data_IF_207236561269
#
_entry.id   IF_207236561269
#
_cell.length_a   1.000
_cell.length_b   1.000
_cell.length_c   1.000
_cell.angle_alpha   90.00
_cell.angle_beta   90.00
_cell.angle_gamma   90.00
#
_symmetry.space_group_name_H-M   'P 1'
#
loop_
_entity.id
_entity.type
_entity.pdbx_description
1 polymer ?
#
# COMPACT_ATOMS: atom_id res chain seq x y z
N UNK A 1 -34.55 40.56 -43.99
CA UNK A 1 -34.72 40.58 -42.51
C UNK A 1 -34.73 39.23 -41.44
N UNK A 2 -33.70 39.01 -41.24
CA UNK A 2 -33.33 37.94 -40.50
C UNK A 2 -32.47 38.93 -38.66
N UNK A 3 -33.02 38.79 -37.78
CA UNK A 3 -32.22 39.20 -36.45
C UNK A 3 -31.98 37.87 -35.97
N UNK A 4 -30.91 37.48 -35.63
CA UNK A 4 -30.37 36.57 -34.68
C UNK A 4 -29.01 37.42 -34.57
N UNK A 5 -29.47 37.56 -32.93
CA UNK A 5 -28.19 38.12 -32.10
C UNK A 5 -27.11 37.29 -31.53
N UNK A 6 -26.16 37.73 -32.25
CA UNK A 6 -24.59 37.12 -31.45
C UNK A 6 -24.10 38.01 -30.48
N UNK A 7 -24.08 37.87 -29.25
CA UNK A 7 -22.94 38.84 -28.46
C UNK A 7 -22.12 38.28 -27.60
N UNK A 8 -20.14 38.42 -28.21
CA UNK A 8 -19.51 37.74 -27.80
C UNK A 8 -19.06 37.87 -26.65
N UNK A 9 -18.07 37.11 -26.19
CA UNK A 9 -17.12 37.23 -24.94
C UNK A 9 -16.03 37.32 -24.76
N UNK A 10 -15.75 38.51 -24.80
CA UNK A 10 -14.32 38.96 -25.09
C UNK A 10 -13.30 38.19 -23.52
N UNK A 11 -11.74 37.85 -24.58
CA UNK A 11 -10.67 37.84 -24.06
C UNK A 11 -10.00 38.63 -23.39
N UNK A 12 -9.96 38.82 -22.61
CA UNK A 12 -8.24 39.74 -21.84
C UNK A 12 -6.63 39.36 -22.59
N UNK A 13 -6.03 40.25 -22.90
CA UNK A 13 -4.90 39.79 -23.42
C UNK A 13 -3.61 39.68 -22.57
N UNK A 14 -2.74 38.59 -22.72
CA UNK A 14 -1.06 38.57 -21.81
C UNK A 14 -0.28 39.89 -22.08
N UNK A 15 -0.23 39.84 -20.83
CA UNK A 15 1.82 41.22 -21.04
C UNK A 15 2.30 40.11 -20.13
N UNK A 16 3.76 40.33 -20.15
CA UNK A 16 4.72 39.30 -19.17
C UNK A 16 5.37 40.02 -18.25
N UNK A 17 5.53 39.14 -17.12
CA UNK A 17 6.25 39.88 -16.32
C UNK A 17 6.60 38.79 -15.10
N UNK A 18 8.03 37.92 -16.03
CA UNK A 18 8.99 37.40 -14.81
C UNK A 18 8.91 37.62 -13.61
N UNK A 19 8.95 37.06 -12.40
CA UNK A 19 9.79 37.51 -11.42
C UNK A 19 9.54 36.19 -10.39
N UNK A 20 10.67 34.94 -10.31
CA UNK A 20 11.23 34.52 -9.09
C UNK A 20 10.26 33.84 -8.50
N UNK A 21 10.62 31.96 -9.23
CA UNK A 21 9.75 30.93 -8.25
C UNK A 21 10.66 30.34 -7.36
N UNK A 22 10.77 30.94 -6.23
CA UNK A 22 11.42 30.02 -4.90
C UNK A 22 10.63 29.27 -4.76
N UNK A 23 11.51 27.62 -4.82
CA UNK A 23 10.45 26.59 -4.46
C UNK A 23 10.86 26.64 -2.94
N UNK A 24 9.87 25.96 -1.83
CA UNK A 24 10.26 25.70 -0.34
C UNK A 24 10.92 24.47 -0.42
N UNK A 25 11.38 23.85 -0.66
CA UNK A 25 12.41 22.44 0.34
C UNK A 25 12.11 22.82 2.20
N UNK A 26 10.49 22.02 2.30
CA UNK A 26 10.76 21.92 4.11
C UNK A 26 9.30 20.88 4.17
N UNK A 27 9.03 19.87 3.49
CA UNK A 27 8.33 18.62 4.14
C UNK A 27 9.04 17.66 4.23
N UNK A 28 10.13 17.52 4.83
CA UNK A 28 10.40 16.02 5.25
C UNK A 28 11.32 16.17 6.70
N UNK A 29 10.25 16.27 7.78
CA UNK A 29 10.13 16.24 9.10
C UNK A 29 9.38 16.10 9.76
N UNK A 30 8.67 14.40 9.72
CA UNK A 30 7.85 14.31 10.54
C UNK A 30 7.55 12.56 10.41
N UNK A 31 9.06 11.75 10.65
CA UNK A 31 9.11 10.25 10.64
C UNK A 31 9.67 9.95 11.74
N UNK A 32 10.30 10.95 12.28
CA UNK A 32 11.46 10.08 12.98
C UNK A 32 10.94 9.52 14.63
N UNK A 33 9.96 8.95 14.43
CA UNK A 33 9.82 8.08 15.59
C UNK A 33 10.46 7.04 16.02
N UNK A 34 11.14 7.10 17.39
CA UNK A 34 11.99 6.48 17.88
C UNK A 34 11.40 4.79 17.37
N UNK A 35 12.17 4.25 16.71
CA UNK A 35 12.29 2.21 16.79
C UNK A 35 13.34 2.01 17.58
N UNK A 36 13.46 2.08 19.10
CA UNK A 36 14.74 1.12 19.41
C UNK A 36 14.35 -0.33 19.10
N UNK A 37 15.27 -0.96 18.98
CA UNK A 37 16.03 -2.22 18.23
C UNK A 37 15.58 -3.32 19.66
N UNK A 38 14.81 -4.14 19.11
CA UNK A 38 14.42 -5.30 20.20
C UNK A 38 16.08 -6.21 20.15
N UNK A 39 16.06 -6.75 21.29
CA UNK A 39 17.14 -7.29 22.05
C UNK A 39 16.82 -9.40 21.06
N UNK A 40 17.38 -9.33 20.28
CA UNK A 40 17.22 -10.81 19.80
C UNK A 40 17.40 -10.57 17.95
N UNK A 41 17.40 -10.01 17.22
CA UNK A 41 17.32 -9.72 15.88
C UNK A 41 18.29 -8.96 15.48
N UNK A 42 19.51 -9.32 15.87
CA UNK A 42 21.01 -8.72 15.88
C UNK A 42 21.08 -8.14 14.05
N UNK A 43 21.42 -7.00 13.48
CA UNK A 43 21.49 -6.09 11.93
C UNK A 43 22.53 -7.35 10.93
N UNK A 44 21.89 -8.34 11.07
CA UNK A 44 22.93 -9.64 10.32
C UNK A 44 22.19 -9.36 8.54
N UNK A 45 21.84 -7.95 7.80
CA UNK A 45 22.02 -7.92 6.86
C UNK A 45 22.30 -6.41 6.41
N UNK A 46 22.59 -5.41 7.87
CA UNK A 46 23.09 -4.20 7.12
C UNK A 46 23.37 -3.66 6.42
N UNK A 47 25.04 -4.76 5.85
CA UNK A 47 26.03 -4.09 4.40
C UNK A 47 25.78 -4.86 3.85
N UNK A 48 24.96 -5.57 3.69
CA UNK A 48 24.19 -6.24 2.08
C UNK A 48 23.52 -5.03 1.04
N UNK A 49 23.32 -4.02 1.89
CA UNK A 49 22.45 -3.31 1.06
C UNK A 49 23.29 -2.33 0.73
N UNK A 50 24.68 -2.31 0.98
CA UNK A 50 25.45 -1.46 0.62
C UNK A 50 26.85 -1.97 -0.45
N UNK A 51 26.41 -3.30 -0.86
CA UNK A 51 26.84 -4.18 -1.53
C UNK A 51 27.85 -4.54 -1.11
N UNK A 52 28.05 -4.89 0.51
CA UNK A 52 29.24 -6.19 1.34
C UNK A 52 28.45 -7.10 1.46
N UNK A 53 29.07 -8.43 0.81
CA UNK A 53 28.68 -9.59 1.28
C UNK A 53 28.85 -10.45 2.67
N UNK A 54 28.10 -11.09 3.13
CA UNK A 54 28.82 -11.62 4.80
C UNK A 54 30.36 -11.61 5.05
N UNK A 55 31.10 -12.15 4.30
CA UNK A 55 32.47 -12.78 4.60
C UNK A 55 32.83 -10.87 4.47
N UNK A 56 32.71 -10.06 4.26
CA UNK A 56 33.06 -8.48 4.32
C UNK A 56 32.79 -8.19 5.54
N UNK A 57 31.27 -7.98 5.37
CA UNK A 57 30.73 -7.57 7.02
C UNK A 57 31.22 -8.55 8.16
N UNK A 58 31.68 -9.77 7.72
CA UNK A 58 32.42 -10.15 9.50
C UNK A 58 33.42 -9.47 9.40
N UNK A 59 34.42 -9.45 8.23
CA UNK A 59 35.60 -9.18 8.37
C UNK A 59 35.93 -7.98 8.63
N UNK A 60 34.99 -6.90 8.39
CA UNK A 60 35.06 -5.42 8.97
C UNK A 60 34.22 -5.48 10.64
N UNK A 61 33.53 -6.14 10.94
CA UNK A 61 33.27 -6.11 12.26
C UNK A 61 34.61 -6.76 13.07
N UNK A 62 34.64 -7.83 12.65
CA UNK A 62 36.10 -8.11 13.00
C UNK A 62 37.19 -7.24 13.73
N UNK A 63 37.99 -6.92 12.66
CA UNK A 63 38.26 -5.26 12.52
C UNK A 63 38.18 -3.86 13.37
N UNK A 64 36.95 -3.90 13.52
CA UNK A 64 36.39 -2.41 14.35
C UNK A 64 36.70 -3.28 15.76
N UNK A 65 35.98 -4.40 16.19
CA UNK A 65 36.56 -5.08 17.42
C UNK A 65 37.67 -5.16 18.09
N UNK A 66 38.81 -5.66 17.16
CA UNK A 66 40.11 -5.74 17.60
C UNK A 66 40.70 -4.69 17.45
N UNK A 67 40.39 -3.70 17.07
CA UNK A 67 41.32 -2.38 16.36
C UNK A 67 42.29 -2.69 15.40
N UNK A 68 43.47 -3.49 15.61
CA UNK A 68 44.29 -3.79 14.73
C UNK A 68 44.20 -5.34 14.61
N UNK A 69 44.69 -6.11 13.83
CA UNK A 69 44.91 -7.51 13.48
C UNK A 69 45.81 -7.90 12.53
N UNK A 70 46.46 -8.88 12.37
CA UNK A 70 47.28 -9.72 11.10
C UNK A 70 46.38 -10.77 10.47
N UNK A 71 46.77 -11.23 9.32
CA UNK A 71 45.92 -11.96 8.77
C UNK A 71 46.11 -13.21 9.44
N UNK A 72 47.01 -14.07 10.07
CA UNK A 72 46.83 -15.17 10.90
C UNK A 72 45.96 -14.90 11.88
N UNK A 73 45.78 -14.28 12.30
CA UNK A 73 44.60 -13.92 13.22
C UNK A 73 43.19 -13.27 13.42
N UNK A 74 43.19 -12.67 12.08
CA UNK A 74 41.72 -12.80 11.35
C UNK A 74 41.12 -14.26 11.23
N UNK A 75 41.80 -15.02 10.74
CA UNK A 75 41.66 -16.13 9.20
C UNK A 75 41.28 -16.91 10.53
N UNK A 76 41.78 -16.99 11.64
CA UNK A 76 41.33 -17.78 12.58
C UNK A 76 40.11 -17.56 13.36
N UNK A 77 39.58 -16.20 13.66
CA UNK A 77 38.56 -15.39 14.09
C UNK A 77 37.42 -15.73 13.06
N UNK A 78 37.98 -15.50 11.78
CA UNK A 78 36.82 -15.94 10.71
C UNK A 78 36.55 -16.75 10.57
N UNK A 79 37.35 -18.26 10.93
CA UNK A 79 37.31 -19.65 10.29
C UNK A 79 37.47 -19.40 8.70
N UNK A 80 38.44 -18.89 8.28
CA UNK A 80 38.74 -18.56 6.88
C UNK A 80 40.44 -19.09 6.87
N UNK A 81 40.56 -19.62 5.35
CA UNK A 81 42.08 -19.71 5.26
C UNK A 81 42.69 -17.92 4.70
N UNK A 82 43.87 -18.09 5.28
CA UNK A 82 44.81 -16.67 5.01
C UNK A 82 44.82 -16.18 4.07
N UNK A 83 44.53 -17.05 2.86
CA UNK A 83 44.48 -16.44 1.41
C UNK A 83 43.28 -15.94 1.19
N UNK A 84 41.85 -16.26 1.43
CA UNK A 84 40.52 -15.97 1.65
C UNK A 84 40.26 -14.63 2.46
N UNK A 85 40.87 -14.59 3.47
CA UNK A 85 41.25 -13.72 4.32
C UNK A 85 42.09 -12.38 3.66
N UNK A 86 42.95 -12.34 3.23
CA UNK A 86 43.82 -11.66 2.68
C UNK A 86 43.01 -11.07 1.86
N UNK A 87 42.31 -11.58 0.87
CA UNK A 87 41.57 -11.74 -0.35
C UNK A 87 40.40 -11.02 -0.46
N UNK A 88 39.63 -11.15 1.22
CA UNK A 88 38.64 -10.45 1.73
C UNK A 88 39.08 -8.90 1.75
N UNK A 89 39.94 -8.73 2.76
CA UNK A 89 40.83 -7.73 3.83
C UNK A 89 41.34 -6.57 2.32
N UNK A 90 41.82 -7.25 1.17
CA UNK A 90 42.24 -6.10 0.09
C UNK A 90 40.59 -5.56 -0.16
N UNK A 91 39.86 -6.34 -0.66
CA UNK A 91 38.17 -5.65 -1.58
C UNK A 91 37.68 -4.67 0.07
N UNK A 92 38.03 -4.99 1.10
CA UNK A 92 37.54 -4.32 2.31
C UNK A 92 38.83 -2.83 1.97
N UNK A 93 39.70 -3.14 1.69
CA UNK A 93 40.67 -1.84 1.31
C UNK A 93 40.05 -0.91 0.38
N UNK A 94 39.85 -1.48 -0.89
CA UNK A 94 39.15 -1.03 -2.02
C UNK A 94 38.29 -0.09 -1.96
N UNK A 95 37.35 -0.71 -1.05
CA UNK A 95 35.70 -0.14 -0.34
C UNK A 95 35.88 1.11 0.34
N UNK A 96 37.07 1.55 0.78
CA UNK A 96 38.16 2.47 1.76
C UNK A 96 37.30 1.92 3.35
N UNK A 97 37.56 1.13 3.48
CA UNK A 97 36.63 0.30 4.89
C UNK A 97 37.83 -0.43 5.79
N UNK A 98 38.92 -0.96 5.25
CA UNK A 98 40.09 -1.08 5.76
C UNK A 98 40.80 -0.76 5.07
N UNK A 99 42.23 -0.60 6.33
CA UNK A 99 43.95 -0.29 5.25
C UNK A 99 44.68 -0.70 6.36
N UNK A 100 45.88 -1.11 5.68
CA UNK A 100 46.98 -1.25 6.35
C UNK A 100 47.07 -0.29 7.71
N UNK A 101 48.04 -0.83 8.92
CA UNK A 101 48.21 0.36 9.79
C UNK A 101 49.49 0.57 9.28
N UNK A 102 49.46 2.14 9.58
CA UNK A 102 51.34 2.51 9.91
C UNK A 102 52.01 2.22 11.11
N UNK A 103 50.79 2.62 12.44
CA UNK A 103 51.48 2.40 13.67
C UNK A 103 51.80 1.01 14.15
N UNK A 104 51.19 -0.15 13.54
CA UNK A 104 51.98 -1.21 13.62
C UNK A 104 51.78 -2.12 11.71
N UNK A 105 53.22 -2.25 11.30
CA UNK A 105 53.62 -2.53 10.14
C UNK A 105 53.08 -4.26 10.27
N UNK A 106 52.44 -4.90 9.33
CA UNK A 106 51.74 -6.12 8.90
C UNK A 106 49.93 -6.62 9.15
N UNK A 107 49.74 -5.30 10.10
CA UNK A 107 48.42 -5.61 10.44
C UNK A 107 47.45 -4.05 9.60
N UNK A 108 46.13 -4.88 10.19
CA UNK A 108 45.08 -4.05 9.26
C UNK A 108 44.32 -3.67 10.00
N UNK A 109 43.50 -2.50 9.97
CA UNK A 109 42.85 -1.63 11.02
C UNK A 109 41.70 -1.21 10.05
N UNK A 110 40.51 -1.26 10.90
CA UNK A 110 38.84 -0.78 10.33
C UNK A 110 38.95 0.93 9.99
N UNK A 111 38.89 1.08 8.90
CA UNK A 111 38.39 2.48 8.91
C UNK A 111 37.41 3.22 9.61
N UNK A 112 37.32 4.33 10.30
CA UNK A 112 36.05 4.91 10.81
C UNK A 112 34.73 4.53 10.64
N UNK A 113 33.94 4.04 11.27
CA UNK A 113 32.14 3.49 10.75
C UNK A 113 31.32 4.17 10.16
N UNK A 114 31.54 5.49 10.85
CA UNK A 114 30.50 7.04 10.66
C UNK A 114 30.89 7.37 9.57
N UNK A 115 32.29 7.36 9.42
CA UNK A 115 32.92 7.93 7.65
C UNK A 115 32.91 7.08 6.52
N UNK A 116 33.42 5.73 6.92
CA UNK A 116 33.24 4.99 5.49
C UNK A 116 32.22 4.34 5.16
N UNK A 117 31.64 3.96 6.39
CA UNK A 117 29.85 3.34 5.47
C UNK A 117 29.27 4.50 5.44
N UNK A 118 29.31 5.77 6.04
CA UNK A 118 28.84 7.48 5.15
C UNK A 118 29.07 7.15 3.69
N UNK A 119 29.84 7.22 3.70
CA UNK A 119 30.42 7.61 2.44
C UNK A 119 29.89 6.35 1.54
N UNK A 120 29.95 5.41 1.84
CA UNK A 120 29.33 4.14 0.76
C UNK A 120 27.86 4.62 0.39
N UNK A 121 27.18 4.78 1.35
CA UNK A 121 25.99 4.90 1.52
C UNK A 121 25.69 6.17 0.60
N UNK A 122 26.29 7.46 0.82
CA UNK A 122 26.24 8.27 -0.13
C UNK A 122 26.17 7.84 -1.59
N UNK A 123 27.45 7.17 -2.18
CA UNK A 123 27.47 6.67 -3.14
C UNK A 123 26.84 5.79 -3.71
N UNK A 124 26.21 5.01 -2.69
CA UNK A 124 24.98 4.03 -3.15
C UNK A 124 23.69 4.83 -3.28
N UNK A 125 23.49 6.03 -2.48
CA UNK A 125 22.21 7.14 -3.13
C UNK A 125 22.21 7.09 -4.57
N UNK A 126 23.74 8.11 -4.65
CA UNK A 126 23.98 8.69 -6.00
C UNK A 126 23.76 7.55 -7.23
N UNK A 127 24.45 6.24 -6.83
CA UNK A 127 23.80 5.31 -8.20
C UNK A 127 22.38 5.01 -8.43
N UNK A 128 21.72 4.75 -7.01
CA UNK A 128 20.09 5.27 -7.70
C UNK A 128 19.63 5.99 -8.13
N UNK A 129 20.32 7.27 -7.48
CA UNK A 129 19.67 8.85 -8.49
C UNK A 129 20.08 8.66 -9.77
N UNK A 130 20.99 8.46 -10.29
CA UNK A 130 21.41 7.97 -11.59
C UNK A 130 20.68 7.15 -12.52
N UNK A 131 20.52 5.61 -11.92
CA UNK A 131 19.35 5.12 -12.51
C UNK A 131 17.98 5.39 -12.74
N UNK A 132 17.33 5.86 -11.42
CA UNK A 132 16.15 6.50 -11.64
C UNK A 132 16.39 7.98 -12.87
N UNK A 133 17.28 8.85 -12.86
CA UNK A 133 16.87 9.44 -13.86
C UNK A 133 17.44 8.82 -15.66
N UNK A 134 17.73 7.54 -15.33
CA UNK A 134 18.39 6.70 -16.81
C UNK A 134 16.75 5.97 -16.81
N UNK A 135 15.97 5.90 -15.99
CA UNK A 135 14.42 4.94 -15.72
C UNK A 135 13.53 6.24 -16.48
N UNK A 136 13.77 7.34 -16.63
CA UNK A 136 12.80 8.38 -16.95
C UNK A 136 12.58 9.30 -18.15
N UNK A 137 14.72 9.03 -18.35
CA UNK A 137 15.00 9.04 -19.87
C UNK A 137 14.49 8.08 -20.60
N UNK A 138 14.67 6.42 -20.57
CA UNK A 138 14.19 5.79 -20.91
C UNK A 138 12.43 5.41 -21.25
N UNK A 139 11.89 6.25 -20.23
CA UNK A 139 10.03 6.31 -20.58
C UNK A 139 10.18 7.07 -21.65
N UNK A 140 10.85 8.49 -21.54
CA UNK A 140 10.48 9.77 -22.30
C UNK A 140 10.39 9.34 -23.78
N UNK A 141 11.74 8.38 -23.98
CA UNK A 141 11.90 7.95 -25.11
C UNK A 141 11.19 6.72 -26.10
N UNK A 142 10.71 6.16 -24.81
CA UNK A 142 9.39 4.96 -25.27
C UNK A 142 7.91 6.02 -25.86
N UNK A 143 7.90 6.86 -25.12
CA UNK A 143 6.64 7.95 -25.06
C UNK A 143 6.82 8.60 -26.62
N UNK A 144 7.95 8.96 -26.83
CA UNK A 144 8.16 9.87 -28.01
C UNK A 144 8.42 9.19 -29.14
N UNK A 145 8.70 7.69 -29.25
CA UNK A 145 8.81 7.03 -30.50
C UNK A 145 7.26 6.53 -30.62
N UNK A 146 6.26 6.61 -29.74
CA UNK A 146 4.59 6.50 -29.88
C UNK A 146 4.23 7.87 -30.09
N UNK A 147 4.22 7.66 -31.90
CA UNK A 147 3.67 8.83 -33.11
C UNK A 147 2.30 8.66 -32.28
N UNK A 148 1.81 9.79 -32.20
CA UNK A 148 0.27 9.82 -31.66
C UNK A 148 0.19 9.46 -30.18
N UNK A 149 -0.40 9.50 -29.37
CA UNK A 149 -1.03 8.97 -28.34
C UNK A 149 -2.37 8.73 -29.01
N UNK A 150 -2.32 7.31 -29.38
CA UNK A 150 -3.00 6.20 -29.96
C UNK A 150 -3.46 5.72 -28.32
N UNK A 151 -4.98 5.84 -28.45
CA UNK A 151 -5.70 5.29 -27.46
C UNK A 151 -5.27 4.07 -27.08
N UNK A 152 -4.19 3.18 -27.63
CA UNK A 152 -4.02 1.85 -27.90
C UNK A 152 -3.03 2.19 -26.14
N UNK A 153 -2.19 3.27 -25.88
CA UNK A 153 -1.02 3.32 -25.06
C UNK A 153 -1.74 3.89 -23.50
N UNK A 154 -3.26 4.21 -23.33
CA UNK A 154 -4.15 4.60 -22.33
C UNK A 154 -4.14 2.85 -21.65
N UNK A 155 -4.32 1.80 -22.64
CA UNK A 155 -4.97 0.25 -22.21
C UNK A 155 -3.99 -0.92 -22.94
N UNK A 156 -3.53 -1.50 -22.66
CA UNK A 156 -2.55 -2.38 -23.03
C UNK A 156 -3.24 -3.77 -22.71
N UNK A 157 -3.35 -4.56 -23.80
CA UNK A 157 -3.95 -6.03 -23.31
C UNK A 157 -2.70 -6.99 -23.23
N UNK A 158 -2.72 -7.94 -22.06
CA UNK A 158 -2.02 -8.64 -21.83
C UNK A 158 -2.39 -10.33 -21.95
N UNK A 159 -1.69 -11.04 -22.58
CA UNK A 159 -2.86 -12.46 -22.82
C UNK A 159 -1.73 -13.71 -22.45
N UNK A 160 -2.52 -14.84 -21.56
CA UNK A 160 -1.70 -15.91 -21.20
C UNK A 160 -1.41 -15.50 -20.02
N UNK A 161 -1.47 -16.80 -18.83
CA UNK A 161 -1.14 -16.87 -17.81
C UNK A 161 -0.16 -16.37 -16.64
N UNK A 162 1.00 -16.69 -17.66
CA UNK A 162 2.43 -16.27 -17.31
C UNK A 162 2.48 -14.59 -16.97
N UNK A 163 2.13 -14.11 -18.41
CA UNK A 163 2.23 -12.62 -18.62
C UNK A 163 0.77 -11.60 -17.96
N UNK A 164 0.16 -12.17 -17.80
CA UNK A 164 -0.83 -11.74 -16.65
C UNK A 164 -0.19 -12.09 -14.80
N UNK A 165 0.49 -13.08 -14.85
CA UNK A 165 0.84 -12.91 -13.29
C UNK A 165 2.19 -12.40 -13.14
N UNK A 166 2.99 -11.92 -14.44
CA UNK A 166 4.22 -11.12 -14.43
C UNK A 166 3.70 -9.71 -14.24
N UNK A 167 2.50 -9.13 -15.11
CA UNK A 167 2.74 -7.94 -15.20
C UNK A 167 1.44 -7.48 -13.36
N UNK A 168 0.92 -8.83 -12.75
CA UNK A 168 0.14 -8.04 -11.37
C UNK A 168 1.05 -8.22 -10.54
N UNK A 169 2.33 -8.69 -10.58
CA UNK A 169 3.54 -8.84 -9.84
C UNK A 169 4.45 -7.29 -10.07
N UNK A 170 4.19 -7.04 -11.14
CA UNK A 170 5.25 -5.79 -11.36
C UNK A 170 4.47 -5.06 -10.91
N UNK A 171 2.77 -4.29 -10.94
CA UNK A 171 2.04 -3.52 -10.78
C UNK A 171 2.15 -3.22 -8.95
N UNK A 172 2.52 -4.64 -8.18
CA UNK A 172 2.66 -4.39 -6.99
C UNK A 172 4.68 -3.96 -6.14
N UNK A 173 4.52 -4.81 -7.08
CA UNK A 173 6.69 -4.12 -6.87
C UNK A 173 6.86 -2.53 -7.36
N UNK A 174 6.17 -1.97 -8.28
CA UNK A 174 5.75 -0.77 -8.59
C UNK A 174 5.60 0.27 -8.06
N UNK A 175 4.56 -0.13 -6.99
CA UNK A 175 3.73 0.65 -6.00
C UNK A 175 4.55 1.46 -4.60
N UNK A 176 4.58 2.19 -4.80
CA UNK A 176 5.14 3.68 -3.85
C UNK A 176 4.55 3.78 -2.41
N UNK A 177 2.90 3.94 -2.87
CA UNK A 177 2.13 4.57 -1.97
C UNK A 177 0.68 3.30 -1.31
N UNK A 178 -0.21 3.34 -2.27
CA UNK A 178 -0.66 2.48 -2.06
C UNK A 178 -0.96 1.78 -3.24
N UNK A 179 -1.34 0.64 -2.69
CA UNK A 179 -2.48 -0.65 -3.86
C UNK A 179 -4.25 -0.83 -3.43
N UNK A 180 -4.55 -0.74 -4.42
CA UNK A 180 -6.66 -1.02 -3.82
C UNK A 180 -6.96 -2.14 -4.69
N UNK A 181 -8.03 -2.81 -4.10
CA UNK A 181 -8.06 -3.92 -4.83
C UNK A 181 -9.50 -4.68 -4.57
N UNK A 182 -10.55 -5.14 -5.76
CA UNK A 182 -11.76 -5.48 -5.45
C UNK A 182 -11.38 -7.23 -5.88
N UNK A 183 -11.55 -8.37 -4.89
CA UNK A 183 -11.00 -9.62 -5.26
C UNK A 183 -12.25 -10.25 -5.62
N UNK A 184 -12.72 -11.19 -6.22
CA UNK A 184 -13.53 -11.84 -6.76
C UNK A 184 -13.03 -13.34 -7.37
N UNK A 185 -13.86 -14.11 -6.98
CA UNK A 185 -13.33 -15.77 -7.83
C UNK A 185 -12.47 -16.04 -7.40
N UNK A 186 -12.13 -17.46 -8.28
CA UNK A 186 -10.79 -17.96 -8.09
C UNK A 186 -9.44 -17.49 -8.75
N UNK A 187 -8.35 -17.28 -7.98
CA UNK A 187 -7.31 -16.79 -9.20
C UNK A 187 -6.46 -17.37 -10.15
N UNK A 188 -6.74 -16.64 -10.83
CA UNK A 188 -6.67 -17.25 -12.11
C UNK A 188 -5.20 -17.56 -12.39
N UNK A 189 -3.84 -16.58 -12.35
CA UNK A 189 -2.79 -16.37 -12.47
C UNK A 189 -1.65 -16.59 -11.12
N UNK A 190 -2.25 -15.88 -10.01
CA UNK A 190 -1.18 -15.90 -9.14
C UNK A 190 -2.31 -15.84 -7.52
N UNK A 191 -1.93 -17.11 -6.91
CA UNK A 191 -2.70 -17.72 -5.83
C UNK A 191 -2.25 -16.19 -4.81
N UNK A 192 -2.61 -16.31 -3.49
CA UNK A 192 -2.00 -15.56 -2.47
C UNK A 192 -1.20 -16.28 -1.65
N UNK A 193 -0.66 -17.30 -1.72
CA UNK A 193 0.46 -18.20 -1.36
C UNK A 193 1.51 -17.97 -2.16
N UNK A 194 1.29 -17.31 -3.77
CA UNK A 194 2.63 -17.25 -4.19
C UNK A 194 2.84 -15.64 -5.08
N UNK A 195 2.39 -14.90 -3.96
CA UNK A 195 2.00 -13.59 -3.67
C UNK A 195 2.91 -12.56 -3.31
N UNK A 196 4.33 -13.18 -3.30
CA UNK A 196 5.60 -12.69 -2.69
C UNK A 196 5.56 -10.95 -2.70
N UNK A 197 4.98 -10.39 -4.08
CA UNK A 197 5.02 -9.03 -4.13
C UNK A 197 4.49 -7.81 -3.46
N UNK A 198 3.29 -8.92 -2.58
CA UNK A 198 2.46 -7.95 -2.19
C UNK A 198 3.21 -7.89 -0.90
N UNK A 199 4.22 -8.98 -0.26
CA UNK A 199 4.83 -9.14 1.55
C UNK A 199 5.82 -7.87 1.10
N UNK A 200 6.31 -8.24 0.06
CA UNK A 200 7.48 -6.99 -0.07
C UNK A 200 6.77 -5.66 -0.26
N UNK A 201 5.98 -5.23 -1.27
CA UNK A 201 5.43 -3.83 -1.06
C UNK A 201 5.03 -3.39 0.24
N UNK A 202 4.02 -4.09 0.74
CA UNK A 202 3.70 -3.69 2.21
C UNK A 202 4.67 -3.89 3.08
N UNK A 203 6.42 -4.37 2.57
CA UNK A 203 7.27 -4.47 3.81
C UNK A 203 7.77 -3.07 3.13
N UNK A 204 7.56 -2.49 2.15
CA UNK A 204 8.26 -1.25 1.98
C UNK A 204 7.22 0.02 2.74
N UNK A 205 5.96 -0.30 3.14
CA UNK A 205 4.96 0.98 4.08
C UNK A 205 3.91 1.27 2.50
N UNK A 206 3.69 0.63 1.22
CA UNK A 206 2.55 0.50 0.52
C UNK A 206 1.52 0.37 1.76
N UNK A 207 0.77 0.92 1.20
CA UNK A 207 -0.94 0.69 1.88
C UNK A 207 -1.52 -0.05 0.80
N UNK A 208 -2.51 -1.55 1.73
CA UNK A 208 -3.66 -2.00 1.12
C UNK A 208 -4.44 -1.66 1.74
N UNK A 209 -5.33 -1.36 0.32
CA UNK A 209 -6.98 -1.64 0.68
C UNK A 209 -7.98 -2.48 -0.23
N UNK A 210 -8.24 -3.86 0.24
CA UNK A 210 -9.09 -4.73 -0.33
C UNK A 210 -10.00 -4.68 0.29
N UNK A 211 -10.60 -4.87 -0.66
CA UNK A 211 -12.44 -5.43 -0.76
C UNK A 211 -12.46 -6.69 -1.09
N UNK A 212 -13.25 -7.95 -0.48
CA UNK A 212 -13.24 -9.22 -0.75
C UNK A 212 -14.49 -9.45 -0.93
N UNK A 213 -15.25 -10.13 -2.00
CA UNK A 213 -16.14 -10.89 -2.28
C UNK A 213 -16.84 -12.21 -1.13
N UNK A 214 -18.11 -12.29 -0.69
CA UNK A 214 -18.19 -12.88 0.27
C UNK A 214 -17.82 -14.35 0.24
N UNK A 215 -18.17 -15.01 -1.44
CA UNK A 215 -18.31 -15.90 -2.17
C UNK A 215 -16.41 -16.52 -1.85
N UNK A 216 -15.54 -15.75 -1.76
CA UNK A 216 -14.49 -15.95 -1.94
C UNK A 216 -13.59 -16.27 -0.62
N UNK A 217 -14.73 -16.04 0.38
CA UNK A 217 -14.06 -16.56 2.42
C UNK A 217 -14.45 -17.70 2.18
N UNK A 218 -15.31 -18.63 1.53
CA UNK A 218 -15.87 -20.03 1.37
C UNK A 218 -14.51 -20.66 0.63
N UNK A 219 -13.77 -20.19 0.10
CA UNK A 219 -12.77 -21.31 -0.79
C UNK A 219 -11.68 -21.32 0.44
N UNK A 220 -11.08 -22.60 -0.23
CA UNK A 220 -9.98 -23.71 1.20
C UNK A 220 -8.67 -22.34 0.57
N UNK A 221 -8.36 -22.14 1.96
CA UNK A 221 -7.06 -21.15 2.43
C UNK A 221 -7.43 -19.81 2.75
N UNK A 222 -9.02 -18.84 2.15
CA UNK A 222 -9.31 -18.03 2.15
C UNK A 222 -9.14 -17.37 3.90
N UNK A 223 -9.48 -18.34 4.58
CA UNK A 223 -9.13 -17.50 6.38
C UNK A 223 -7.87 -16.97 6.37
N UNK A 224 -7.07 -18.06 5.99
CA UNK A 224 -5.32 -18.22 6.05
C UNK A 224 -4.58 -16.66 5.43
N UNK A 225 -5.34 -16.68 3.95
CA UNK A 225 -4.34 -15.38 3.57
C UNK A 225 -5.64 -14.31 4.00
N UNK A 226 -6.56 -14.32 4.17
CA UNK A 226 -7.15 -13.10 4.72
C UNK A 226 -6.20 -12.95 6.55
N UNK A 227 -6.02 -13.67 7.18
CA UNK A 227 -5.46 -13.71 8.40
C UNK A 227 -4.11 -13.07 8.08
N UNK A 228 -3.22 -13.29 7.07
CA UNK A 228 -1.88 -12.99 6.71
C UNK A 228 -2.06 -11.44 6.60
N UNK A 229 -2.99 -11.54 5.57
CA UNK A 229 -3.17 -9.92 5.26
C UNK A 229 -3.61 -8.67 6.25
N UNK A 230 -4.24 -9.44 7.30
CA UNK A 230 -4.83 -8.34 8.17
C UNK A 230 -3.18 -8.56 9.35
N UNK A 231 -2.55 -9.33 9.15
CA UNK A 231 -1.39 -9.30 10.05
C UNK A 231 -0.28 -8.54 9.76
N UNK A 232 -0.43 -8.12 8.22
CA UNK A 232 0.63 -7.19 7.59
C UNK A 232 -0.16 -5.67 7.64
N UNK A 233 -1.32 -5.28 8.48
CA UNK A 233 -1.97 -4.15 8.32
C UNK A 233 -2.59 -3.78 7.42
N UNK A 234 -3.05 -4.78 6.36
CA UNK A 234 -3.80 -4.24 5.21
C UNK A 234 -5.35 -3.99 5.70
N UNK A 235 -5.56 -3.17 4.93
CA UNK A 235 -7.53 -2.81 5.52
C UNK A 235 -8.11 -3.81 4.50
N UNK A 236 -9.01 -4.38 5.38
CA UNK A 236 -9.88 -5.44 4.39
C UNK A 236 -11.28 -5.21 4.71
N UNK A 237 -11.73 -4.96 3.65
CA UNK A 237 -13.62 -5.09 3.69
C UNK A 237 -14.57 -6.16 2.65
N UNK A 238 -15.47 -5.98 3.08
CA UNK A 238 -16.13 -7.39 2.68
C UNK A 238 -17.40 -6.41 1.95
N UNK A 239 -18.03 -7.42 0.80
CA UNK A 239 -19.43 -7.05 0.19
C UNK A 239 -19.87 -7.89 -0.19
N UNK A 240 -21.17 -8.64 -0.42
CA UNK A 240 -21.49 -9.87 -1.16
C UNK A 240 -21.28 -9.81 -2.60
N UNK A 241 -21.02 -8.83 -3.18
CA UNK A 241 -21.06 -9.12 -4.67
C UNK A 241 -19.80 -8.30 -4.86
N UNK A 242 -18.96 -8.01 -6.24
CA UNK A 242 -17.82 -7.11 -6.77
C UNK A 242 -18.68 -7.31 -8.01
N UNK A 243 -18.25 -5.75 -8.71
CA UNK A 243 -18.78 -5.69 -10.20
C UNK A 243 -17.45 -6.07 -10.88
N UNK A 244 -16.42 -6.05 -10.38
CA UNK A 244 -15.64 -6.78 -11.05
C UNK A 244 -14.01 -6.81 -10.40
N UNK A 245 -13.57 -7.88 -10.54
CA UNK A 245 -11.96 -7.76 -9.96
C UNK A 245 -11.04 -6.89 -10.53
N UNK A 246 -10.76 -5.90 -9.48
CA UNK A 246 -9.83 -5.02 -10.12
C UNK A 246 -8.77 -4.67 -9.38
N UNK A 247 -7.47 -4.42 -9.76
CA UNK A 247 -6.14 -4.05 -8.73
C UNK A 247 -5.91 -2.59 -9.21
N UNK A 248 -5.73 -1.61 -8.68
CA UNK A 248 -4.94 -0.27 -8.78
C UNK A 248 -3.67 -0.23 -8.31
N UNK A 249 -3.12 0.32 -8.55
CA UNK A 249 -1.83 0.92 -7.92
C UNK A 249 -1.28 2.53 -8.25
N UNK A 250 -1.26 3.27 -6.45
CA UNK A 250 -1.10 4.67 -6.75
C UNK A 250 -1.78 5.55 -7.51
N UNK A 251 -2.62 5.20 -7.79
CA UNK A 251 -3.87 5.94 -9.10
C UNK A 251 -2.92 6.19 -10.28
N UNK A 252 -2.02 5.25 -10.73
CA UNK A 252 -1.48 5.14 -12.05
C UNK A 252 -1.89 4.54 -13.16
N UNK A 253 -1.94 3.24 -12.36
CA UNK A 253 -1.93 2.20 -13.03
C UNK A 253 -3.04 0.93 -12.49
N UNK A 254 -3.68 0.07 -13.40
CA UNK A 254 -4.73 -0.11 -12.99
C UNK A 254 -5.03 -1.48 -13.77
N UNK A 255 -5.32 -3.02 -13.39
CA UNK A 255 -5.15 -4.18 -13.98
C UNK A 255 -6.80 -4.71 -13.62
N UNK A 256 -7.50 -4.78 -14.88
CA UNK A 256 -8.60 -6.06 -15.30
C UNK A 256 -8.39 -6.80 -15.97
N UNK A 257 -9.17 -7.95 -15.57
CA UNK A 257 -9.02 -8.82 -16.15
C UNK A 257 -9.97 -9.26 -16.92
N UNK A 258 -9.93 -9.23 -18.59
CA UNK A 258 -10.70 -9.73 -19.86
C UNK A 258 -11.43 -11.45 -19.63
N UNK A 259 -12.83 -11.08 -19.30
CA UNK A 259 -13.89 -12.24 -19.88
C UNK A 259 -13.56 -12.14 -21.45
N UNK A 260 -12.27 -13.00 -22.23
CA UNK A 260 -12.35 -13.46 -23.63
C UNK A 260 -12.57 -14.33 -23.75
N UNK A 261 -13.75 -14.84 -24.84
CA UNK A 261 -14.40 -16.03 -24.87
C UNK A 261 -13.45 -17.29 -25.85
N UNK A 262 -12.21 -16.96 -25.16
CA UNK A 262 -10.51 -17.54 -25.46
C UNK A 262 -10.52 -18.76 -24.17
N UNK A 263 -9.73 -19.74 -24.58
CA UNK A 263 -8.71 -20.65 -23.99
C UNK A 263 -7.99 -19.72 -22.62
N UNK A 264 -7.23 -18.71 -22.94
CA UNK A 264 -6.28 -18.19 -22.50
C UNK A 264 -6.86 -16.88 -21.43
N UNK A 265 -6.31 -16.71 -20.58
CA UNK A 265 -6.49 -15.34 -19.39
C UNK A 265 -5.77 -14.51 -19.77
N UNK A 266 -6.86 -13.48 -19.94
CA UNK A 266 -6.36 -12.00 -20.53
C UNK A 266 -6.45 -10.72 -19.37
N UNK A 267 -5.54 -9.90 -19.73
CA UNK A 267 -5.88 -8.65 -18.98
C UNK A 267 -5.93 -7.55 -19.61
N UNK A 268 -6.48 -6.36 -18.90
CA UNK A 268 -6.53 -5.12 -19.58
C UNK A 268 -5.34 -4.51 -18.71
N UNK A 269 -4.26 -3.62 -19.21
CA UNK A 269 -3.56 -2.83 -17.94
C UNK A 269 -3.40 -1.37 -18.70
N UNK A 270 -4.82 -0.66 -17.36
CA UNK A 270 -5.43 0.47 -17.64
C UNK A 270 -3.76 1.65 -16.81
N UNK A 271 -3.31 2.94 -18.02
CA UNK A 271 -1.83 3.57 -17.52
C UNK A 271 -3.38 5.01 -17.48
N UNK A 272 -2.34 6.13 -16.85
CA UNK A 272 -3.12 6.95 -16.08
C UNK A 272 -3.86 7.97 -16.91
N UNK A 273 -4.99 7.81 -16.42
CA UNK A 273 -5.99 8.43 -17.95
C UNK A 273 -7.35 8.50 -17.03
N UNK A 274 -8.26 9.05 -18.20
CA UNK A 274 -9.94 9.30 -17.75
C UNK A 274 -10.34 7.95 -17.13
N UNK A 275 -9.88 6.63 -17.92
CA UNK A 275 -10.63 5.37 -17.65
C UNK A 275 -9.87 4.80 -16.47
N UNK A 276 -8.80 5.07 -15.94
CA UNK A 276 -7.99 4.83 -14.46
C UNK A 276 -9.07 5.59 -13.65
N UNK A 277 -8.79 6.78 -13.92
CA UNK A 277 -10.06 7.48 -12.71
C UNK A 277 -11.37 6.79 -12.70
N UNK A 278 -11.56 6.91 -13.96
CA UNK A 278 -13.02 6.01 -13.18
C UNK A 278 -13.27 4.79 -12.81
N UNK A 279 -12.02 3.91 -12.92
CA UNK A 279 -12.17 2.75 -12.53
C UNK A 279 -11.56 2.72 -10.82
N UNK A 280 -10.68 3.82 -10.16
CA UNK A 280 -10.48 4.23 -8.96
C UNK A 280 -12.02 4.70 -8.54
N UNK A 281 -12.66 5.21 -9.30
CA UNK A 281 -13.88 5.93 -8.50
C UNK A 281 -14.91 4.43 -8.40
N UNK A 282 -14.94 3.65 -9.45
CA UNK A 282 -15.16 2.65 -8.98
C UNK A 282 -15.11 1.72 -7.36
N UNK A 283 -13.74 1.70 -7.40
CA UNK A 283 -13.09 1.14 -6.18
C UNK A 283 -13.83 1.80 -4.93
N UNK A 284 -13.59 3.34 -4.98
CA UNK A 284 -13.77 4.24 -3.75
C UNK A 284 -15.74 4.04 -3.62
N UNK A 285 -16.20 3.68 -4.79
CA UNK A 285 -17.61 3.52 -4.50
C UNK A 285 -18.09 1.95 -4.03
N UNK A 286 -17.58 0.99 -4.29
CA UNK A 286 -17.56 -0.33 -3.64
C UNK A 286 -16.65 -0.13 -2.16
N UNK A 287 -15.91 0.31 -1.75
CA UNK A 287 -15.09 0.37 -0.49
C UNK A 287 -15.98 1.34 0.44
N UNK A 288 -16.47 2.07 -0.10
CA UNK A 288 -17.88 2.95 1.14
C UNK A 288 -18.67 2.06 1.74
N UNK A 289 -19.26 0.95 0.77
CA UNK A 289 -20.51 0.52 0.84
C UNK A 289 -20.19 -1.28 1.92
N UNK A 290 -18.87 -1.22 1.75
CA UNK A 290 -17.95 -2.60 2.28
C UNK A 290 -18.11 -2.64 3.71
N UNK A 291 -18.13 -2.94 4.58
CA UNK A 291 -17.98 -3.69 5.64
C UNK A 291 -16.99 -4.08 6.00
N UNK A 292 -15.97 -3.29 7.02
CA UNK A 292 -14.92 -3.68 7.83
C UNK A 292 -14.76 -4.94 8.15
N UNK A 293 -13.54 -6.10 7.58
CA UNK A 293 -13.24 -7.36 8.93
C UNK A 293 -12.42 -6.73 9.60
N UNK A 294 -13.00 -7.66 11.06
CA UNK A 294 -11.75 -7.92 11.94
C UNK A 294 -11.43 -9.13 12.17
N UNK A 295 -10.43 -10.01 12.63
CA UNK A 295 -10.28 -11.32 13.68
C UNK A 295 -10.77 -11.32 14.69
N UNK A 296 -11.41 -12.01 15.70
CA UNK A 296 -12.19 -12.48 16.38
C UNK A 296 -10.55 -12.91 17.37
N UNK A 297 -10.59 -13.15 18.60
CA UNK A 297 -9.33 -13.90 19.20
C UNK A 297 -9.24 -15.09 18.96
N UNK A 298 -10.40 -15.85 18.25
CA UNK A 298 -10.10 -17.15 18.02
C UNK A 298 -9.42 -17.49 16.77
N UNK A 299 -9.39 -16.56 15.73
CA UNK A 299 -9.08 -17.20 14.39
C UNK A 299 -10.63 -17.27 13.69
N UNK A 300 -11.51 -16.74 13.99
CA UNK A 300 -13.03 -16.42 13.42
C UNK A 300 -13.23 -15.37 12.61
N UNK A 301 -13.43 -15.72 11.30
CA UNK A 301 -13.66 -14.24 10.71
C UNK A 301 -15.34 -13.67 11.19
N UNK A 302 -15.21 -12.71 12.16
CA UNK A 302 -16.61 -12.23 13.08
C UNK A 302 -16.82 -10.86 11.66
N UNK A 303 -17.96 -10.97 11.14
CA UNK A 303 -18.12 -9.59 10.51
C UNK A 303 -18.56 -8.67 11.96
N UNK A 304 -17.81 -7.36 11.81
CA UNK A 304 -17.71 -6.78 13.00
C UNK A 304 -19.19 -6.35 12.79
N UNK A 305 -20.21 -6.82 13.70
CA UNK A 305 -21.53 -5.98 13.54
C UNK A 305 -21.52 -5.19 15.28
N UNK A 306 -20.75 -4.10 14.86
CA UNK A 306 -20.71 -3.28 15.77
C UNK A 306 -21.88 -2.61 17.03
N UNK A 307 -22.12 -3.08 17.96
CA UNK A 307 -22.84 -2.90 18.42
C UNK A 307 -23.90 -2.02 17.73
N UNK A 308 -24.69 -2.37 16.73
CA UNK A 308 -25.78 -1.99 16.11
C UNK A 308 -26.55 -1.92 16.93
N UNK A 309 -27.85 -1.23 16.21
CA UNK A 309 -29.20 -0.87 16.44
C UNK A 309 -29.57 -2.85 16.10
N UNK A 310 -30.56 -3.39 17.50
CA UNK A 310 -30.40 -4.44 17.43
C UNK A 310 -32.18 -4.43 16.10
N UNK A 311 -32.88 -5.48 16.15
CA UNK A 311 -33.91 -5.84 15.15
C UNK A 311 -35.28 -4.70 15.67
N UNK A 312 -35.48 -4.81 16.70
CA UNK A 312 -36.60 -3.81 17.70
C UNK A 312 -36.12 -2.16 17.53
N UNK A 313 -34.83 -1.90 17.56
CA UNK A 313 -34.13 -0.73 17.36
C UNK A 313 -34.49 -0.24 15.64
N UNK A 314 -34.07 -1.19 15.00
CA UNK A 314 -34.65 -0.52 13.42
C UNK A 314 -36.14 -0.28 13.56
N UNK A 315 -37.05 -1.55 13.95
CA UNK A 315 -38.54 -1.10 13.93
C UNK A 315 -38.93 0.04 14.27
N UNK A 316 -38.39 0.64 15.26
CA UNK A 316 -38.72 1.83 16.45
C UNK A 316 -38.10 2.83 15.59
N UNK A 317 -36.78 3.32 15.08
CA UNK A 317 -36.48 3.86 13.99
C UNK A 317 -37.30 3.84 12.49
N UNK A 318 -37.66 3.37 12.33
CA UNK A 318 -38.65 3.59 10.74
C UNK A 318 -39.69 3.68 11.66
N UNK A 319 -40.74 3.65 12.17
CA UNK A 319 -42.07 3.81 12.77
C UNK A 319 -42.05 5.62 12.78
N UNK A 320 -40.80 6.06 13.95
CA UNK A 320 -40.35 7.32 14.25
C UNK A 320 -39.93 8.55 12.69
N UNK A 321 -39.84 7.57 12.13
CA UNK A 321 -39.34 8.38 10.98
C UNK A 321 -40.70 8.83 9.86
N UNK A 322 -41.18 7.49 10.27
CA UNK A 322 -42.89 7.67 9.04
C UNK A 322 -43.46 8.65 10.05
N UNK A 323 -43.38 9.57 11.24
CA UNK A 323 -44.18 10.62 11.97
C UNK A 323 -44.31 9.88 13.07
N UNK A 324 -44.68 8.56 13.68
CA UNK A 324 -44.87 8.30 14.95
C UNK A 324 -44.28 8.68 16.14
N UNK A 325 -44.95 9.25 17.36
CA UNK A 325 -44.69 9.67 18.29
C UNK A 325 -43.99 8.35 19.54
N UNK A 326 -43.18 8.48 20.31
CA UNK A 326 -42.75 7.17 20.74
C UNK A 326 -43.64 6.72 21.82
N UNK A 327 -44.99 7.38 21.84
CA UNK A 327 -46.03 6.50 22.97
C UNK A 327 -47.18 5.61 22.00
N UNK A 328 -46.84 6.38 20.08
CA UNK A 328 -47.42 5.57 19.37
C UNK A 328 -46.78 4.29 18.84
N UNK A 329 -45.76 4.47 19.00
CA UNK A 329 -44.43 3.25 18.65
C UNK A 329 -44.79 2.48 19.70
N UNK A 330 -44.77 2.42 20.92
CA UNK A 330 -44.64 2.00 22.04
C UNK A 330 -46.11 0.69 21.90
N UNK A 331 -46.94 1.73 21.69
CA UNK A 331 -48.40 0.97 21.48
C UNK A 331 -48.33 0.01 20.19
N UNK A 332 -47.57 0.28 19.36
CA UNK A 332 -47.68 -0.63 17.66
C UNK A 332 -46.67 -1.60 17.88
N UNK A 333 -45.52 -1.70 19.11
CA UNK A 333 -44.70 -2.48 19.00
C UNK A 333 -44.81 -3.07 20.82
N UNK A 334 -46.12 -3.09 20.84
CA UNK A 334 -46.65 -3.76 22.25
C UNK A 334 -44.87 -3.68 23.75
N UNK A 335 -44.54 -2.65 23.64
CA UNK A 335 -43.51 -1.93 24.35
C UNK A 335 -43.94 -0.45 25.31
N UNK A 336 -43.38 -1.01 26.16
CA UNK A 336 -43.22 0.41 27.55
C UNK A 336 -42.82 1.01 26.64
N UNK A 337 -43.65 2.47 27.38
CA UNK A 337 -42.87 4.33 26.60
C UNK A 337 -41.54 3.98 27.34
N UNK A 338 -41.06 3.85 28.43
CA UNK A 338 -39.43 3.98 28.50
C UNK A 338 -38.61 2.74 28.20
N UNK A 339 -39.06 2.07 27.59
CA UNK A 339 -38.32 1.10 26.51
C UNK A 339 -38.24 1.81 25.63
N UNK A 340 -38.87 2.27 24.66
CA UNK A 340 -38.62 2.70 23.55
C UNK A 340 -37.54 4.31 24.03
N UNK A 341 -38.12 5.23 25.07
CA UNK A 341 -37.07 6.49 24.85
C UNK A 341 -35.82 5.72 25.45
N UNK A 342 -35.33 4.97 25.75
CA UNK A 342 -34.15 4.36 26.37
C UNK A 342 -33.46 3.47 24.75
N UNK A 343 -34.43 3.46 24.20
CA UNK A 343 -33.16 2.44 22.68
C UNK A 343 -32.84 3.87 21.95
N UNK A 344 -34.14 4.91 21.92
CA UNK A 344 -34.24 5.95 21.40
C UNK A 344 -33.01 6.92 21.60
N UNK A 345 -32.56 6.99 22.73
CA UNK A 345 -31.36 7.30 23.53
C UNK A 345 -30.14 6.50 22.92
N UNK A 346 -30.29 5.08 23.24
CA UNK A 346 -29.35 4.26 23.15
C UNK A 346 -28.47 4.44 21.70
N UNK A 347 -29.35 4.93 20.75
CA UNK A 347 -29.03 4.95 19.31
C UNK A 347 -28.41 6.46 19.07
N UNK A 348 -29.10 7.08 19.78
CA UNK A 348 -28.65 8.53 20.14
C UNK A 348 -26.67 8.42 20.10
N UNK A 349 -26.94 7.86 21.05
CA UNK A 349 -24.99 7.82 21.92
C UNK A 349 -24.74 6.82 20.86
N UNK A 350 -25.19 5.58 20.33
CA UNK A 350 -24.58 5.04 19.07
C UNK A 350 -24.07 5.80 17.82
N UNK A 351 -24.34 6.82 17.83
CA UNK A 351 -24.66 7.55 16.21
C UNK A 351 -23.66 9.24 16.27
N UNK A 352 -23.66 9.20 18.03
CA UNK A 352 -22.36 10.26 18.75
C UNK A 352 -23.90 11.79 18.27
N UNK A 353 -25.13 11.65 18.14
CA UNK A 353 -26.17 12.85 17.68
C UNK A 353 -26.71 13.16 19.34
N UNK A 354 -27.39 14.25 19.34
CA UNK A 354 -27.93 14.90 20.14
C UNK A 354 -29.39 15.23 19.97
N UNK A 355 -29.64 15.04 19.05
CA UNK A 355 -30.91 15.56 18.22
C UNK A 355 -31.75 14.08 17.49
N UNK A 356 -32.93 13.83 17.52
CA UNK A 356 -33.93 12.95 16.83
C UNK A 356 -33.62 13.15 15.08
N UNK A 357 -33.52 14.44 14.94
CA UNK A 357 -33.67 14.53 13.08
C UNK A 357 -31.96 14.54 13.05
N UNK A 358 -31.03 14.78 13.77
CA UNK A 358 -30.04 14.41 13.30
C UNK A 358 -29.65 12.08 13.38
N UNK A 359 -30.14 11.30 14.32
CA UNK A 359 -30.48 10.62 13.82
C UNK A 359 -31.25 9.71 13.22
N UNK A 360 -31.99 10.32 13.05
CA UNK A 360 -33.08 10.46 11.47
C UNK A 360 -32.05 10.42 10.19
N UNK A 361 -30.95 11.39 9.81
CA UNK A 361 -29.87 11.66 8.89
C UNK A 361 -29.05 10.57 9.05
N UNK A 362 -28.38 10.27 10.34
CA UNK A 362 -27.33 9.53 10.58
C UNK A 362 -27.75 7.98 10.09
N UNK A 363 -29.31 7.82 10.84
CA UNK A 363 -29.44 6.13 10.47
C UNK A 363 -29.72 6.23 8.45
N UNK A 364 -30.22 7.33 8.01
CA UNK A 364 -29.66 6.73 6.31
C UNK A 364 -28.30 6.43 5.84
N UNK A 365 -27.68 7.32 6.57
CA UNK A 365 -25.89 7.52 6.14
C UNK A 365 -25.57 6.13 6.09
N UNK A 366 -26.06 5.49 7.31
CA UNK A 366 -25.33 3.91 8.07
C UNK A 366 -26.31 2.89 7.22
N UNK A 367 -27.55 3.04 5.93
CA UNK A 367 -28.11 2.24 6.01
C UNK A 367 -29.10 1.18 6.61
N UNK A 368 -29.79 1.87 8.00
CA UNK A 368 -30.56 1.83 8.52
C UNK A 368 -31.56 1.65 8.74
N UNK A 369 -32.22 2.05 7.27
CA UNK A 369 -33.61 2.71 6.92
C UNK A 369 -33.59 2.94 5.54
N UNK A 370 -34.33 2.00 4.96
CA UNK A 370 -34.84 2.81 3.40
C UNK A 370 -35.50 3.48 3.50
N UNK A 371 -35.52 4.47 2.32
CA UNK A 371 -36.97 5.28 1.79
C UNK A 371 -37.22 4.24 0.57
N UNK A 372 -38.16 3.08 0.79
CA UNK A 372 -38.79 2.86 -0.33
C UNK A 372 -39.81 4.48 -0.78
#
# INVERSE_FOLDING_TARGET
MCRGGSAPWQFPAIGPTARDTAVPVGIIEASRRNHRPTPGEEPRRMLEAIGLDKAHESAYRALVSVGAADVPDLARRLALGEYDTERTLRRLERHGLAARSSARPGRWVAAPPGVALGALLTQRRHELDQAELGVALLAEEYRARAVEPAVHDLVEVVTGAAAVAQRFLQLQLGASEEVCALVTGVPVAVTGAENEAEEQAAGRGVRYRVVVERSVLDQPGALTELTAALGRGERVRMVDTVPTKLVVADRALAMVPLSSGTAEPAALVVHASNVLELLAGLFESVWRQALPLRLGGAGHVAEDVPDGPDATDLEVLSLLLAGLTDASVAKQLDLGLRTVQRRVKRLMELTGVTTRLQLGWQAYERGWVARD
#
